data_IF_947134854591
#
_entry.id   IF_947134854591
#
_cell.length_a   1.000
_cell.length_b   1.000
_cell.length_c   1.000
_cell.angle_alpha   90.00
_cell.angle_beta   90.00
_cell.angle_gamma   90.00
#
_symmetry.space_group_name_H-M   'P 1'
#
loop_
_entity.id
_entity.type
_entity.pdbx_description
1 polymer ?
#
# COMPACT_ATOMS: atom_id res chain seq x y z
N UNK A 1 9.90 24.23 -26.02
CA UNK A 1 8.96 23.35 -24.92
C UNK A 1 7.57 23.70 -25.37
N UNK A 2 6.92 22.54 -26.57
CA UNK A 2 5.36 22.57 -26.45
C UNK A 2 4.90 22.67 -25.63
N UNK A 3 2.89 23.16 -25.04
CA UNK A 3 2.14 22.74 -24.46
C UNK A 3 1.92 21.46 -24.14
N UNK A 4 2.22 20.91 -25.01
CA UNK A 4 1.70 19.25 -24.35
C UNK A 4 3.15 18.46 -23.92
N UNK A 5 4.47 19.02 -24.33
CA UNK A 5 5.50 18.39 -23.44
C UNK A 5 5.89 19.15 -22.15
N UNK A 6 5.20 20.29 -21.92
CA UNK A 6 5.13 20.61 -20.63
C UNK A 6 3.86 20.16 -19.84
N UNK A 7 2.90 19.59 -20.58
CA UNK A 7 1.90 18.84 -19.74
C UNK A 7 1.81 17.94 -19.12
N UNK A 8 2.65 16.93 -20.48
CA UNK A 8 3.09 15.45 -19.76
C UNK A 8 4.09 15.59 -19.11
N UNK A 9 5.28 16.53 -18.56
CA UNK A 9 6.52 16.58 -17.64
C UNK A 9 5.70 17.10 -16.39
N UNK A 10 4.44 17.72 -16.22
CA UNK A 10 3.88 17.99 -14.91
C UNK A 10 3.38 16.99 -14.39
N UNK A 11 2.47 15.86 -15.71
CA UNK A 11 2.01 14.84 -15.02
C UNK A 11 2.91 13.86 -14.73
N UNK A 12 3.98 13.90 -15.09
CA UNK A 12 5.23 12.35 -14.89
C UNK A 12 5.43 12.97 -13.35
N UNK A 13 5.72 14.18 -12.96
CA UNK A 13 6.15 14.71 -11.44
C UNK A 13 5.12 14.63 -10.93
N UNK A 14 4.12 14.78 -10.88
CA UNK A 14 2.75 14.61 -9.92
C UNK A 14 2.71 12.97 -9.70
N UNK A 15 2.66 12.21 -10.69
CA UNK A 15 3.08 10.28 -10.74
C UNK A 15 3.91 10.20 -10.04
N UNK A 16 5.34 10.72 -10.09
CA UNK A 16 6.54 10.15 -9.29
C UNK A 16 6.33 10.70 -8.02
N UNK A 17 5.96 11.64 -7.63
CA UNK A 17 5.60 11.97 -6.49
C UNK A 17 4.75 11.13 -5.81
N UNK A 18 3.46 10.92 -6.11
CA UNK A 18 2.94 9.75 -5.81
C UNK A 18 2.83 8.41 -5.62
N UNK A 19 4.05 8.17 -6.75
CA UNK A 19 4.47 6.59 -6.32
C UNK A 19 5.44 6.71 -5.01
N UNK A 20 6.27 7.59 -5.08
CA UNK A 20 7.34 7.86 -3.67
C UNK A 20 6.63 7.82 -2.36
N UNK A 21 5.33 8.95 -2.47
CA UNK A 21 4.54 8.51 -0.91
C UNK A 21 3.73 7.40 -1.22
N UNK A 22 3.84 6.44 -1.99
CA UNK A 22 3.37 4.75 -1.83
C UNK A 22 4.49 3.87 -1.61
N UNK A 23 5.52 4.34 -2.53
CA UNK A 23 6.55 3.65 -1.94
C UNK A 23 7.32 3.60 -0.50
N UNK A 24 6.70 4.47 0.36
CA UNK A 24 7.27 4.79 1.51
C UNK A 24 6.35 4.52 2.71
N UNK A 25 5.59 4.41 2.30
CA UNK A 25 3.95 3.48 2.88
C UNK A 25 4.15 1.78 3.28
N UNK A 26 4.92 1.53 1.85
CA UNK A 26 5.42 0.28 1.79
C UNK A 26 6.18 -0.14 2.44
N UNK A 27 7.45 0.47 2.64
CA UNK A 27 8.29 0.04 3.16
C UNK A 27 8.10 0.57 5.11
N UNK A 28 6.94 1.19 5.32
CA UNK A 28 6.63 1.44 7.11
C UNK A 28 5.47 -0.23 7.48
N UNK A 29 5.03 -0.20 6.39
CA UNK A 29 4.08 -1.62 6.09
C UNK A 29 5.29 -2.71 6.40
N UNK A 30 6.21 -3.04 5.76
CA UNK A 30 7.51 -4.08 6.01
C UNK A 30 7.99 -3.91 7.50
N UNK A 31 8.72 -2.39 7.93
CA UNK A 31 8.89 -3.00 9.26
C UNK A 31 8.36 -3.22 9.90
N UNK A 32 6.65 -2.30 9.55
CA UNK A 32 5.77 -2.72 11.01
C UNK A 32 5.71 -4.50 10.92
N UNK A 33 5.80 -5.39 9.82
CA UNK A 33 5.42 -6.11 9.85
C UNK A 33 6.69 -6.93 10.33
N UNK A 34 8.09 -6.56 10.12
CA UNK A 34 9.55 -6.98 10.86
C UNK A 34 9.24 -6.81 12.41
N UNK A 35 8.60 -6.05 12.59
CA UNK A 35 8.83 -5.48 14.12
C UNK A 35 7.15 -6.62 14.29
N UNK A 36 6.73 -7.05 14.34
CA UNK A 36 5.46 -8.50 14.70
C UNK A 36 4.35 -7.25 14.71
N UNK A 37 4.20 -6.41 14.26
CA UNK A 37 3.59 -4.97 14.57
C UNK A 37 3.14 -4.82 15.53
N UNK A 38 4.44 -4.97 16.76
CA UNK A 38 4.49 -4.53 18.08
C UNK A 38 4.03 -5.62 19.05
N UNK A 39 3.41 -6.71 18.66
CA UNK A 39 2.77 -7.34 19.18
C UNK A 39 4.05 -8.43 20.25
N UNK A 40 4.19 -8.42 21.33
CA UNK A 40 4.69 -8.89 22.66
C UNK A 40 4.16 -10.80 21.74
N UNK A 41 5.06 -11.79 21.47
CA UNK A 41 4.49 -13.35 21.71
C UNK A 41 3.95 -13.88 22.80
N UNK A 42 4.43 -13.40 23.76
CA UNK A 42 3.67 -14.19 25.06
C UNK A 42 2.47 -13.45 25.36
N UNK A 43 2.00 -12.24 25.11
CA UNK A 43 0.88 -11.45 25.28
C UNK A 43 -0.08 -10.69 24.52
N UNK A 44 -0.16 -11.62 23.44
CA UNK A 44 -0.29 -11.46 22.20
C UNK A 44 -2.23 -11.72 22.39
N UNK A 45 -3.09 -11.04 22.18
CA UNK A 45 -4.63 -11.59 22.66
C UNK A 45 -5.52 -11.07 20.98
N UNK A 46 -6.73 -11.76 20.74
CA UNK A 46 -7.40 -11.85 19.70
C UNK A 46 -7.99 -10.03 19.05
N UNK A 47 -7.47 -8.95 19.61
CA UNK A 47 -7.77 -8.01 19.32
C UNK A 47 -6.48 -7.79 18.39
N UNK A 48 -5.54 -7.90 18.57
CA UNK A 48 -4.30 -7.81 17.57
C UNK A 48 -4.17 -8.46 16.25
N UNK A 49 -4.97 -9.88 16.87
CA UNK A 49 -5.37 -10.78 15.44
C UNK A 49 -6.58 -9.50 14.40
N UNK A 50 -7.28 -9.28 15.19
CA UNK A 50 -8.54 -8.49 14.29
C UNK A 50 -7.69 -7.19 13.70
N UNK A 51 -7.12 -6.88 14.36
CA UNK A 51 -6.22 -5.46 13.78
C UNK A 51 -5.27 -5.82 12.17
N UNK A 52 -4.60 -7.02 12.30
CA UNK A 52 -3.93 -7.55 11.48
C UNK A 52 -4.71 -8.12 10.46
N UNK A 53 -5.96 -8.43 10.71
CA UNK A 53 -6.95 -8.89 9.77
C UNK A 53 -7.32 -7.72 8.63
N UNK A 54 -8.01 -6.71 9.61
CA UNK A 54 -8.05 -6.05 9.16
C UNK A 54 -7.06 -5.20 8.06
N UNK A 55 -5.75 -4.45 8.43
CA UNK A 55 -4.81 -4.19 7.38
C UNK A 55 -4.48 -5.47 6.61
N UNK A 56 -4.92 -6.45 6.22
CA UNK A 56 -4.29 -7.61 5.34
C UNK A 56 -5.79 -7.58 4.45
N UNK A 57 -6.65 -7.08 4.71
CA UNK A 57 -7.90 -7.10 3.88
C UNK A 57 -7.62 -5.95 2.80
N UNK A 58 -7.01 -4.43 3.69
CA UNK A 58 -6.82 -3.31 2.35
C UNK A 58 -6.07 -3.23 1.53
N UNK A 59 -4.60 -4.47 1.91
CA UNK A 59 -3.47 -4.41 1.56
C UNK A 59 -3.85 -5.53 -0.05
N UNK A 60 -4.76 -6.22 0.39
CA UNK A 60 -5.02 -7.22 -0.64
C UNK A 60 -6.47 -6.59 -1.83
N UNK A 61 -7.00 -5.80 -1.22
CA UNK A 61 -7.91 -4.90 -2.00
C UNK A 61 -7.40 -4.23 -3.00
N UNK A 62 -6.60 -3.44 -2.66
CA UNK A 62 -5.37 -2.89 -3.42
C UNK A 62 -5.02 -3.60 -4.44
N UNK A 63 -4.35 -5.14 -4.04
CA UNK A 63 -3.34 -5.82 -5.01
C UNK A 63 -4.65 -6.69 -5.84
N UNK A 64 -5.64 -6.90 -5.47
CA UNK A 64 -6.72 -7.85 -6.63
C UNK A 64 -7.00 -6.33 -7.44
N UNK A 65 -7.48 -5.15 -7.42
CA UNK A 65 -7.81 -4.40 -8.16
C UNK A 65 -6.39 -4.16 -9.03
N UNK A 66 -5.46 -4.02 -8.83
CA UNK A 66 -4.21 -3.65 -9.95
C UNK A 66 -4.19 -5.40 -10.94
N UNK A 67 -3.96 -6.75 -9.72
CA UNK A 67 -4.08 -7.50 -10.97
C UNK A 67 -5.41 -7.69 -11.32
N UNK A 68 -6.60 -6.51 -11.17
CA UNK A 68 -7.78 -7.59 -11.88
C UNK A 68 -8.35 -8.79 -11.83
N UNK A 69 -8.03 -9.37 -10.10
CA UNK A 69 -8.54 -10.58 -9.35
C UNK A 69 -9.54 -10.61 -8.22
N UNK A 70 -10.45 -11.84 -8.17
CA UNK A 70 -11.47 -11.73 -7.38
C UNK A 70 -12.81 -11.16 -7.98
N UNK A 71 -13.39 -10.00 -7.53
CA UNK A 71 -14.44 -9.46 -7.93
C UNK A 71 -13.65 -8.03 -9.06
N UNK A 72 -12.53 -8.30 -8.91
CA UNK A 72 -12.41 -7.66 -10.55
C UNK A 72 -12.02 -8.26 -12.15
N UNK A 73 -11.98 -9.29 -11.68
CA UNK A 73 -11.87 -10.31 -12.70
C UNK A 73 -13.49 -10.16 -13.85
N UNK A 74 -12.71 -9.70 -14.81
CA UNK A 74 -13.48 -9.30 -16.22
C UNK A 74 -13.64 -10.77 -16.97
#
# INVERSE_FOLDING_TARGET
MTKRQANQQKSLQAFLAKKAEFDALLADLQQMSADHFGADPEDVLWGQVGNLEFYTEQIRRVTDAYFKRGEYAE
#
